data_IF_534324374556
#
_entry.id   IF_534324374556
#
_cell.length_a   1.000
_cell.length_b   1.000
_cell.length_c   1.000
_cell.angle_alpha   90.00
_cell.angle_beta   90.00
_cell.angle_gamma   90.00
#
_symmetry.space_group_name_H-M   'P 1'
#
loop_
_entity.id
_entity.type
_entity.pdbx_description
1 polymer ?
#
# COMPACT_ATOMS: atom_id res chain seq x y z
N UNK A 1 13.60 38.69 36.03
CA UNK A 1 14.49 40.06 35.16
C UNK A 1 15.58 38.67 34.56
N UNK A 2 14.90 37.74 33.20
CA UNK A 2 14.81 38.11 32.15
C UNK A 2 15.95 38.09 31.27
N UNK A 3 16.42 36.77 30.53
CA UNK A 3 15.92 36.92 29.26
C UNK A 3 17.28 36.79 28.03
N UNK A 4 17.81 36.31 27.30
CA UNK A 4 17.49 35.46 26.34
C UNK A 4 18.51 35.40 25.17
N UNK A 5 18.60 34.21 25.02
CA UNK A 5 19.71 33.53 23.88
C UNK A 5 19.20 32.79 23.15
N UNK A 6 18.96 33.38 22.08
CA UNK A 6 18.70 33.53 20.39
C UNK A 6 19.54 33.49 19.44
N UNK A 7 20.58 32.24 19.37
CA UNK A 7 21.21 32.40 18.08
C UNK A 7 20.31 31.60 17.11
N UNK A 8 20.59 32.86 16.13
CA UNK A 8 19.71 31.90 14.73
C UNK A 8 20.29 31.65 13.47
N UNK A 9 20.78 30.31 13.54
CA UNK A 9 21.18 29.96 12.26
C UNK A 9 20.30 29.84 11.00
N UNK A 10 20.15 30.52 10.19
CA UNK A 10 19.22 30.66 9.04
C UNK A 10 20.09 29.98 7.63
N UNK A 11 20.35 28.14 8.29
CA UNK A 11 20.71 27.78 6.73
C UNK A 11 20.02 26.32 6.79
N UNK A 12 18.55 26.26 6.37
CA UNK A 12 18.93 24.85 5.78
C UNK A 12 17.16 25.05 5.62
N UNK A 13 17.64 25.01 3.11
CA UNK A 13 16.02 25.05 2.74
C UNK A 13 15.08 23.39 3.26
N UNK A 14 14.23 23.59 3.85
CA UNK A 14 13.16 22.32 3.57
C UNK A 14 12.17 22.48 2.81
N UNK A 15 12.39 21.30 1.67
CA UNK A 15 11.59 20.91 0.22
C UNK A 15 10.42 20.38 1.06
N UNK A 16 9.55 20.81 0.10
CA UNK A 16 7.78 20.45 0.41
C UNK A 16 7.64 19.04 1.20
N UNK A 17 7.88 18.39 2.60
CA UNK A 17 7.26 17.21 2.94
C UNK A 17 5.86 17.78 3.37
N UNK A 18 5.15 17.12 3.00
CA UNK A 18 3.26 16.69 3.80
C UNK A 18 3.70 15.99 4.85
N UNK A 19 4.01 16.72 5.46
CA UNK A 19 4.56 16.27 7.36
C UNK A 19 3.70 17.29 7.94
N UNK A 20 2.36 17.51 7.78
CA UNK A 20 1.14 17.77 8.73
C UNK A 20 1.09 17.18 10.28
N UNK A 21 1.09 18.04 11.66
CA UNK A 21 1.51 16.83 12.37
C UNK A 21 0.28 16.60 12.46
N UNK A 22 0.06 15.01 12.42
CA UNK A 22 -0.94 14.05 12.52
C UNK A 22 -1.52 14.54 13.96
N UNK A 23 -2.18 14.94 14.06
CA UNK A 23 -3.08 14.68 15.65
C UNK A 23 -3.09 13.34 16.46
N UNK A 24 -2.86 13.19 17.36
CA UNK A 24 -2.76 11.65 17.95
C UNK A 24 -4.19 11.27 17.75
N UNK A 25 -5.14 12.30 17.35
CA UNK A 25 -6.69 11.85 17.45
C UNK A 25 -6.81 11.08 16.25
N UNK A 26 -6.24 11.92 14.92
CA UNK A 26 -6.61 11.62 13.16
C UNK A 26 -6.03 9.84 13.57
N UNK A 27 -4.39 9.81 13.63
CA UNK A 27 -4.02 8.43 13.73
C UNK A 27 -5.38 7.28 14.11
N UNK A 28 -5.67 7.70 15.25
CA UNK A 28 -6.55 6.84 16.25
C UNK A 28 -8.08 6.61 15.67
N UNK A 29 -8.31 7.66 14.87
CA UNK A 29 -9.71 7.14 14.23
C UNK A 29 -9.38 6.57 12.43
N UNK A 30 -7.95 6.73 12.29
CA UNK A 30 -7.58 6.23 11.14
C UNK A 30 -7.24 4.77 11.85
N UNK A 31 -7.03 4.09 12.55
CA UNK A 31 -6.78 2.83 12.97
C UNK A 31 -7.73 2.24 13.24
N UNK A 32 -8.94 2.77 13.82
CA UNK A 32 -10.38 2.25 14.16
C UNK A 32 -10.71 2.12 12.92
N UNK A 33 -10.71 2.64 11.32
CA UNK A 33 -11.20 1.90 10.25
C UNK A 33 -10.60 0.60 9.57
N UNK A 34 -9.50 0.12 10.23
CA UNK A 34 -8.43 -1.42 10.11
C UNK A 34 -8.28 -2.25 10.88
N UNK A 35 -9.10 -1.76 12.61
CA UNK A 35 -9.88 -2.47 12.93
C UNK A 35 -10.73 -4.41 12.79
N UNK A 36 -11.69 -3.66 11.79
CA UNK A 36 -11.94 -5.07 11.43
C UNK A 36 -11.68 -6.24 10.47
N UNK A 37 -10.57 -5.28 9.80
CA UNK A 37 -9.46 -6.40 9.18
C UNK A 37 -8.55 -7.12 10.17
N UNK A 38 -8.18 -6.78 10.80
CA UNK A 38 -7.51 -7.24 11.70
C UNK A 38 -7.61 -8.51 12.04
N UNK A 39 -6.70 -9.96 11.30
CA UNK A 39 -6.92 -11.54 11.29
C UNK A 39 -8.46 -11.41 10.00
N UNK A 40 -8.62 -10.98 9.05
CA UNK A 40 -10.01 -11.25 8.22
C UNK A 40 -9.49 -12.21 7.67
N UNK A 41 -8.35 -12.78 7.86
CA UNK A 41 -7.97 -14.63 6.78
C UNK A 41 -8.75 -15.70 7.12
N UNK A 42 -9.32 -15.97 6.36
CA UNK A 42 -10.57 -17.22 6.44
C UNK A 42 -9.54 -18.46 6.86
N UNK A 43 -10.14 -19.50 7.41
CA UNK A 43 -9.46 -20.80 7.76
C UNK A 43 -9.19 -21.27 7.06
N UNK A 44 -9.12 -21.47 5.44
CA UNK A 44 -9.18 -21.97 4.26
C UNK A 44 -8.69 -21.11 3.09
N UNK A 45 -8.09 -20.06 3.91
CA UNK A 45 -7.51 -18.58 2.76
C UNK A 45 -6.07 -19.25 1.92
N UNK A 46 -5.24 -20.10 2.16
CA UNK A 46 -4.27 -20.93 1.23
C UNK A 46 -5.02 -22.03 0.40
N UNK A 47 -5.91 -22.19 0.42
CA UNK A 47 -7.15 -22.95 -0.50
C UNK A 47 -7.43 -22.18 -1.85
N UNK A 48 -6.89 -20.97 -1.50
CA UNK A 48 -7.83 -20.24 -2.85
C UNK A 48 -6.63 -20.10 -3.73
N UNK A 49 -5.56 -20.69 -3.91
CA UNK A 49 -4.69 -21.06 -4.63
C UNK A 49 -4.47 -22.01 -5.42
N UNK A 50 -5.46 -23.11 -5.09
CA UNK A 50 -5.45 -23.98 -5.41
C UNK A 50 -6.68 -23.94 -6.64
N UNK A 51 -7.50 -22.88 -6.64
CA UNK A 51 -8.66 -22.50 -7.71
C UNK A 51 -8.14 -22.29 -9.13
N UNK A 52 -8.42 -22.93 -10.05
CA UNK A 52 -8.01 -23.02 -11.41
C UNK A 52 -8.48 -21.26 -11.93
N UNK A 53 -7.79 -20.84 -12.66
CA UNK A 53 -7.99 -19.64 -13.46
C UNK A 53 -7.61 -19.07 -14.90
N UNK A 54 -8.90 -18.73 -15.62
CA UNK A 54 -8.56 -18.85 -17.27
C UNK A 54 -8.27 -17.38 -17.37
N UNK A 55 -7.95 -16.77 -17.87
CA UNK A 55 -7.82 -15.49 -18.47
C UNK A 55 -7.79 -15.25 -20.07
N UNK A 56 -9.00 -14.71 -20.56
CA UNK A 56 -9.46 -14.58 -21.74
C UNK A 56 -9.23 -13.48 -22.67
N UNK A 57 -7.86 -12.83 -22.82
CA UNK A 57 -7.61 -10.77 -23.32
C UNK A 57 -8.37 -11.14 -24.34
N UNK A 58 -9.08 -9.58 -23.69
CA UNK A 58 -10.27 -8.94 -24.68
C UNK A 58 -9.70 -7.49 -25.71
N UNK A 59 -8.15 -7.57 -25.13
CA UNK A 59 -7.46 -6.38 -25.84
C UNK A 59 -6.69 -7.06 -27.02
N UNK A 60 -6.94 -6.52 -28.23
CA UNK A 60 -5.19 -7.51 -28.54
C UNK A 60 -4.42 -6.22 -29.36
N UNK A 61 -4.10 -5.50 -28.13
CA UNK A 61 -3.08 -4.47 -28.21
C UNK A 61 -2.15 -5.17 -26.96
N UNK A 62 -2.92 -6.20 -26.03
CA UNK A 62 -2.09 -6.19 -24.80
C UNK A 62 -1.39 -7.68 -25.58
N UNK A 63 -1.78 -8.25 -26.84
CA UNK A 63 -1.64 -9.51 -27.37
C UNK A 63 -0.26 -9.09 -28.12
N UNK A 64 0.05 -7.73 -28.68
CA UNK A 64 0.80 -7.17 -29.85
C UNK A 64 2.25 -6.73 -29.15
N UNK A 65 2.14 -6.20 -28.29
CA UNK A 65 3.25 -5.45 -27.78
C UNK A 65 4.70 -5.96 -26.77
N UNK A 66 4.25 -7.15 -26.57
CA UNK A 66 5.48 -8.54 -25.80
C UNK A 66 4.56 -10.06 -26.31
N UNK A 67 5.27 -10.32 -26.39
CA UNK A 67 5.45 -11.71 -26.30
C UNK A 67 5.17 -12.26 -24.94
N UNK A 68 4.49 -11.24 -23.67
CA UNK A 68 4.65 -11.63 -22.38
C UNK A 68 3.00 -11.16 -22.19
N UNK A 69 2.22 -12.43 -21.87
CA UNK A 69 1.20 -12.08 -21.32
C UNK A 69 1.47 -11.19 -19.94
N UNK A 70 0.17 -10.04 -19.88
CA UNK A 70 0.23 -9.44 -17.89
C UNK A 70 0.38 -10.44 -17.18
N UNK A 71 1.94 -10.55 -16.50
CA UNK A 71 1.91 -11.65 -15.67
C UNK A 71 1.19 -11.40 -14.35
N UNK A 72 0.85 -12.38 -13.64
CA UNK A 72 0.11 -12.06 -12.48
C UNK A 72 0.83 -11.74 -11.31
N UNK A 73 0.58 -11.01 -10.44
CA UNK A 73 1.75 -10.81 -9.33
C UNK A 73 1.76 -11.69 -8.21
N UNK A 74 2.63 -12.27 -7.52
CA UNK A 74 2.59 -13.02 -6.53
C UNK A 74 2.32 -12.67 -5.22
N UNK A 75 3.08 -11.27 -4.50
CA UNK A 75 2.67 -10.63 -3.41
C UNK A 75 2.56 -8.87 -3.78
N UNK A 76 2.27 -8.71 -2.85
CA UNK A 76 1.89 -7.03 -2.46
C UNK A 76 3.30 -6.76 -2.53
N UNK A 77 4.41 -7.35 -2.35
CA UNK A 77 5.90 -6.87 -2.41
C UNK A 77 6.70 -6.46 -3.45
N UNK A 78 5.86 -7.10 -4.98
CA UNK A 78 6.44 -7.54 -5.48
C UNK A 78 6.66 -5.96 -6.34
N UNK A 79 7.26 -5.63 -7.20
CA UNK A 79 7.15 -4.28 -7.89
C UNK A 79 6.02 -4.15 -8.92
N UNK A 80 4.76 -3.56 -7.85
CA UNK A 80 3.56 -3.15 -8.34
C UNK A 80 3.49 -1.83 -9.14
N UNK A 81 4.57 -1.19 -8.95
CA UNK A 81 4.79 0.63 -8.99
C UNK A 81 4.01 0.66 -8.51
N UNK A 82 3.14 0.33 -7.23
CA UNK A 82 1.95 1.06 -6.45
C UNK A 82 2.40 2.46 -5.18
N UNK A 83 1.50 3.17 -5.48
CA UNK A 83 1.39 4.48 -4.90
C UNK A 83 2.16 4.31 -3.18
N UNK A 84 3.31 5.04 -2.65
CA UNK A 84 3.25 4.29 -1.00
C UNK A 84 2.28 4.67 -0.20
N UNK A 85 1.17 5.42 -0.06
CA UNK A 85 -0.07 5.43 0.54
C UNK A 85 -0.84 4.37 0.39
N UNK A 86 -0.83 3.76 -0.97
CA UNK A 86 -1.58 2.82 -1.06
C UNK A 86 -0.98 1.40 -0.39
N UNK A 87 0.55 1.03 -0.48
CA UNK A 87 1.14 0.19 0.11
C UNK A 87 1.14 0.54 1.99
N UNK A 88 0.86 1.38 2.19
CA UNK A 88 0.75 1.94 3.58
C UNK A 88 -0.48 1.51 3.90
N UNK A 89 -1.52 1.54 3.05
CA UNK A 89 -3.01 1.25 3.63
C UNK A 89 -3.18 -0.69 3.45
N UNK A 90 -2.34 -1.14 2.73
CA UNK A 90 -2.40 -2.56 2.62
C UNK A 90 -1.91 -3.16 3.84
N UNK A 91 -0.65 -2.74 3.86
CA UNK A 91 0.08 -3.18 5.46
C UNK A 91 -0.63 -2.95 6.24
N UNK A 92 -1.66 -1.34 6.60
CA UNK A 92 -2.43 -1.15 8.04
C UNK A 92 -3.74 -2.09 7.71
N UNK A 93 -4.16 -3.03 6.62
CA UNK A 93 -5.39 -3.43 6.54
C UNK A 93 -4.84 -5.22 6.59
N UNK A 94 -3.59 -5.44 7.00
CA UNK A 94 -2.97 -6.82 7.85
C UNK A 94 -3.42 -7.34 6.12
N UNK A 95 -3.01 -7.24 4.81
CA UNK A 95 -3.26 -8.08 3.78
C UNK A 95 -1.57 -8.60 3.37
N UNK A 96 -1.11 -9.74 3.91
CA UNK A 96 0.01 -10.51 3.88
C UNK A 96 0.14 -11.07 1.88
N UNK A 97 -0.58 -11.70 1.36
CA UNK A 97 -0.73 -12.04 0.26
C UNK A 97 -2.15 -11.82 -0.85
N UNK A 98 -2.11 -11.70 -2.25
CA UNK A 98 -3.16 -11.29 -3.22
C UNK A 98 -3.97 -12.57 -3.38
N UNK A 99 -5.18 -12.27 -3.09
CA UNK A 99 -5.90 -13.90 -3.65
C UNK A 99 -6.24 -13.96 -5.24
N UNK A 100 -7.05 -15.04 -5.51
CA UNK A 100 -6.15 -15.20 -7.31
C UNK A 100 -6.69 -14.18 -8.30
N UNK A 101 -7.91 -13.62 -7.49
CA UNK A 101 -8.45 -12.26 -8.54
C UNK A 101 -7.68 -11.12 -8.68
N UNK A 102 -7.03 -10.99 -7.53
CA UNK A 102 -6.50 -9.87 -6.88
C UNK A 102 -4.79 -9.95 -8.02
N UNK A 103 -4.72 -10.75 -8.35
CA UNK A 103 -3.27 -11.30 -8.95
C UNK A 103 -3.30 -11.12 -9.89
#
# INVERSE_FOLDING_TARGET
>A
RGGGGFGGNRDQGGRGGYGGRSSGREDAEIEKLFETSRNATGINFDHYDDIPVEVHPNYPELQRKSGSTVQCIQSFKDDLNLAGPVMDNINRASYEKPTPVQK
#
